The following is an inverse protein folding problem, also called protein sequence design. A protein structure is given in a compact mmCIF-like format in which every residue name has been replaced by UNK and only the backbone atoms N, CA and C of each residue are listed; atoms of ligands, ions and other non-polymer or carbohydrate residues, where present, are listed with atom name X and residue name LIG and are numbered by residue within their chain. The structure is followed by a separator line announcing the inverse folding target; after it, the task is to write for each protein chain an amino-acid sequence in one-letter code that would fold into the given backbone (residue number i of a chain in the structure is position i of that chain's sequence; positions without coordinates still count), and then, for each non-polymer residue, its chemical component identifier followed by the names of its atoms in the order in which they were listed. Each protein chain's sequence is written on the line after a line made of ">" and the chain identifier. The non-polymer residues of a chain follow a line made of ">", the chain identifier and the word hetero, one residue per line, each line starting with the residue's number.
data_IF_481405798744
#
_entry.id   IF_481405798744
#
_cell.length_a   1.000
_cell.length_b   1.000
_cell.length_c   1.000
_cell.angle_alpha   90.00
_cell.angle_beta   90.00
_cell.angle_gamma   90.00
#
_symmetry.space_group_name_H-M   'P 1'
#
loop_
_entity.id
_entity.type
_entity.pdbx_description
1 polymer ?
#
# COMPACT_ATOMS: atom_id res chain seq x y z
N UNK A 1 -39.74 15.28 -0.24
CA UNK A 1 -37.96 15.19 -0.24
C UNK A 1 -37.25 16.22 -0.97
N UNK A 2 -36.63 16.36 -0.11
CA UNK A 2 -34.97 17.66 -0.89
C UNK A 2 -34.20 15.96 -1.71
N UNK A 3 -33.92 15.61 -2.40
CA UNK A 3 -32.80 15.13 -2.94
C UNK A 3 -31.37 16.17 -3.07
N UNK A 4 -30.40 15.71 -2.42
CA UNK A 4 -29.15 16.29 -1.84
C UNK A 4 -28.91 15.35 -3.16
N UNK A 5 -28.65 15.97 -3.99
CA UNK A 5 -27.40 15.72 -5.50
C UNK A 5 -26.20 15.73 -4.83
N UNK A 6 -25.79 14.19 -4.28
CA UNK A 6 -24.27 14.65 -4.50
C UNK A 6 -23.72 14.90 -6.09
N UNK A 7 -23.17 15.49 -6.20
CA UNK A 7 -22.35 15.75 -7.71
C UNK A 7 -21.14 14.57 -6.93
N UNK A 8 -21.16 13.88 -7.60
CA UNK A 8 -19.75 13.09 -7.87
C UNK A 8 -18.84 13.63 -8.50
N UNK A 9 -18.18 14.67 -7.76
CA UNK A 9 -16.79 15.15 -8.71
C UNK A 9 -16.17 14.02 -9.49
N UNK A 10 -16.52 13.66 -10.60
CA UNK A 10 -15.84 13.27 -12.07
C UNK A 10 -14.25 13.10 -11.71
N UNK A 11 -13.59 14.38 -10.95
CA UNK A 11 -12.65 15.10 -11.14
C UNK A 11 -12.04 15.65 -9.94
N UNK A 12 -10.94 14.65 -9.07
CA UNK A 12 -10.00 15.16 -8.38
C UNK A 12 -9.58 16.13 -8.11
N UNK A 13 -9.30 17.26 -6.82
CA UNK A 13 -8.69 18.18 -7.44
C UNK A 13 -6.89 17.98 -7.26
N UNK A 14 -6.28 18.94 -8.25
CA UNK A 14 -4.92 18.76 -8.16
C UNK A 14 -4.28 18.14 -6.99
N UNK A 15 -4.60 18.34 -5.93
CA UNK A 15 -4.13 18.09 -4.68
C UNK A 15 -4.44 16.83 -4.33
N UNK A 16 -5.15 16.10 -4.16
CA UNK A 16 -6.24 15.03 -4.37
C UNK A 16 -5.21 13.99 -5.01
N UNK A 17 -5.41 14.43 -6.42
CA UNK A 17 -4.26 13.54 -7.59
C UNK A 17 -2.76 13.50 -7.18
N UNK A 18 -2.18 14.54 -6.45
CA UNK A 18 -0.85 14.06 -6.29
C UNK A 18 -0.42 13.73 -4.45
N UNK A 19 -1.44 13.24 -3.69
CA UNK A 19 -1.68 12.33 -2.47
C UNK A 19 -2.18 10.90 -2.78
N UNK A 20 -2.95 10.13 -3.94
CA UNK A 20 -2.82 9.21 -4.35
C UNK A 20 -2.23 8.75 -5.61
N UNK A 21 -0.64 9.91 -6.50
CA UNK A 21 -0.06 9.39 -7.04
C UNK A 21 1.30 8.90 -5.98
N UNK A 22 1.20 9.86 -5.10
CA UNK A 22 2.03 9.68 -3.70
C UNK A 22 1.78 8.33 -3.45
N UNK A 23 0.74 7.89 -2.93
CA UNK A 23 0.09 6.71 -2.23
C UNK A 23 0.34 5.23 -3.31
N UNK A 24 0.36 5.62 -4.19
CA UNK A 24 0.41 4.46 -5.26
C UNK A 24 2.05 4.02 -5.30
N UNK A 25 2.54 5.34 -5.68
CA UNK A 25 3.93 5.17 -5.58
C UNK A 25 4.59 4.41 -4.23
N UNK A 26 4.00 4.82 -2.99
CA UNK A 26 4.66 3.83 -2.30
C UNK A 26 4.40 2.59 -1.80
N UNK A 27 2.80 2.27 -2.36
CA UNK A 27 2.22 0.82 -2.57
C UNK A 27 3.05 -0.31 -3.41
N UNK A 28 3.49 0.77 -4.53
CA UNK A 28 4.54 -0.42 -5.81
C UNK A 28 5.86 -0.45 -5.34
N UNK A 29 6.40 0.45 -4.26
CA UNK A 29 7.31 0.41 -3.38
C UNK A 29 7.09 -0.57 -2.47
N UNK A 30 6.09 -0.39 -1.94
CA UNK A 30 5.97 -2.12 -1.17
C UNK A 30 6.23 -3.55 -1.97
N UNK A 31 5.16 -3.38 -2.63
CA UNK A 31 5.06 -4.60 -3.46
C UNK A 31 6.52 -5.08 -3.69
N UNK A 32 7.10 -4.29 -4.11
CA UNK A 32 8.66 -4.68 -4.94
C UNK A 32 9.32 -5.22 -3.95
N UNK A 33 9.51 -4.60 -2.13
CA UNK A 33 10.16 -4.86 -1.51
C UNK A 33 9.77 -6.32 -0.96
N UNK A 34 8.32 -6.57 -0.85
CA UNK A 34 8.04 -7.79 -0.82
C UNK A 34 8.03 -9.08 -1.67
N UNK A 35 8.02 -8.91 -2.51
CA UNK A 35 8.56 -9.69 -3.84
C UNK A 35 9.74 -10.09 -3.56
N UNK A 36 11.03 -9.12 -2.95
CA UNK A 36 12.03 -9.32 -3.03
C UNK A 36 12.75 -10.02 -2.36
N UNK A 37 11.84 -9.63 -0.60
CA UNK A 37 11.74 -10.72 0.58
C UNK A 37 11.57 -12.06 -0.05
N UNK A 38 10.30 -12.05 -0.65
CA UNK A 38 9.94 -13.88 -1.08
C UNK A 38 10.89 -14.40 -2.13
N UNK A 39 11.45 -13.60 -3.04
CA UNK A 39 12.33 -14.03 -3.54
C UNK A 39 13.73 -14.82 -3.20
N UNK A 40 13.88 -13.73 -1.96
CA UNK A 40 15.42 -13.96 -0.87
C UNK A 40 15.20 -15.55 -0.33
N UNK A 41 13.96 -15.66 0.30
CA UNK A 41 13.27 -16.78 0.83
C UNK A 41 13.54 -17.71 0.05
N UNK A 42 12.84 -17.91 -1.24
CA UNK A 42 13.06 -19.46 -1.91
C UNK A 42 14.43 -19.65 -2.43
N UNK A 43 15.59 -18.70 -2.30
CA UNK A 43 16.44 -18.95 -3.25
C UNK A 43 17.19 -19.99 -1.57
N UNK A 44 16.88 -19.10 -0.55
CA UNK A 44 17.66 -19.45 0.73
C UNK A 44 17.37 -20.53 1.25
N UNK A 45 15.55 -21.00 1.26
CA UNK A 45 15.12 -21.97 1.88
C UNK A 45 14.08 -22.95 0.96
N UNK A 46 14.37 -22.53 -0.16
CA UNK A 46 13.39 -23.10 -0.89
C UNK A 46 11.78 -23.29 -0.98
N UNK A 47 11.67 -22.56 -0.19
CA UNK A 47 9.72 -22.29 0.08
C UNK A 47 9.48 -20.79 -0.35
N UNK A 48 8.18 -20.74 -0.34
CA UNK A 48 7.29 -19.26 -0.64
C UNK A 48 6.80 -19.16 0.38
N UNK A 49 6.73 -17.62 1.03
CA UNK A 49 6.34 -16.76 1.76
C UNK A 49 5.34 -17.09 2.10
N UNK A 50 4.06 -17.51 2.99
CA UNK A 50 2.60 -17.38 3.13
C UNK A 50 2.43 -16.27 3.46
N UNK A 51 0.96 -15.49 3.34
CA UNK A 51 0.02 -14.80 3.07
C UNK A 51 0.07 -13.78 4.52
N UNK A 52 0.20 -14.61 5.84
CA UNK A 52 0.94 -14.27 6.75
C UNK A 52 1.74 -12.99 7.10
N UNK A 53 2.97 -14.15 6.66
CA UNK A 53 4.53 -13.85 6.98
C UNK A 53 4.45 -12.57 6.02
N UNK A 54 4.11 -12.48 4.47
CA UNK A 54 3.91 -11.36 3.71
C UNK A 54 3.18 -9.90 4.27
N UNK A 55 2.03 -10.24 4.83
CA UNK A 55 1.53 -9.07 5.84
C UNK A 55 2.24 -8.44 6.83
N UNK A 56 2.95 -9.92 7.49
CA UNK A 56 3.44 -9.14 8.73
C UNK A 56 4.73 -7.97 8.46
N UNK A 57 4.99 -8.53 7.71
CA UNK A 57 6.61 -7.76 6.79
C UNK A 57 5.82 -6.62 6.27
N UNK A 58 5.27 -6.34 5.90
CA UNK A 58 4.65 -5.12 5.42
C UNK A 58 4.15 -4.48 6.45
N UNK A 59 3.49 -5.00 7.48
CA UNK A 59 3.18 -4.21 8.66
C UNK A 59 4.63 -3.44 9.71
N UNK A 60 5.48 -4.79 9.40
CA UNK A 60 6.46 -4.25 10.38
C UNK A 60 7.17 -3.41 9.25
N UNK A 61 8.04 -2.91 8.25
CA UNK A 61 8.32 -2.09 6.99
C UNK A 61 7.30 -0.67 7.03
N UNK A 62 6.09 -0.46 7.50
CA UNK A 62 4.76 0.45 7.80
C UNK A 62 5.29 1.08 8.89
N UNK A 63 6.14 0.42 10.32
CA UNK A 63 6.02 0.51 11.22
C UNK A 63 7.30 1.50 11.33
N UNK A 64 8.46 0.51 10.82
CA UNK A 64 10.33 1.15 10.70
C UNK A 64 10.69 2.42 9.68
N UNK A 65 10.13 2.26 8.80
CA UNK A 65 10.12 2.97 7.36
C UNK A 65 9.05 4.42 7.58
N UNK A 66 9.89 5.21 7.31
CA UNK A 66 8.60 7.02 7.08
C UNK A 66 8.30 6.57 5.80
N UNK A 67 8.85 6.07 4.60
CA UNK A 67 7.97 6.24 3.37
C UNK A 67 7.04 5.09 3.52
N UNK A 68 6.88 4.05 4.39
CA UNK A 68 6.28 3.65 4.26
C UNK A 68 5.15 4.03 5.01
N UNK A 69 5.08 4.73 5.99
CA UNK A 69 4.24 4.91 6.90
C UNK A 69 2.92 6.29 6.05
N UNK A 70 3.02 6.72 4.96
CA UNK A 70 2.48 7.61 4.05
C UNK A 70 1.10 6.50 3.57
N UNK A 71 1.08 5.48 3.97
CA UNK A 71 0.38 3.98 3.62
C UNK A 71 -0.32 3.91 4.45
N UNK A 72 -1.63 4.80 4.04
CA UNK A 72 -3.10 4.27 5.16
C UNK A 72 -3.54 3.26 5.34
N UNK A 73 -3.75 2.73 6.13
CA UNK A 73 -4.77 1.46 6.18
C UNK A 73 -6.24 1.58 6.02
N UNK A 74 -7.19 1.25 5.05
CA UNK A 74 -8.62 1.83 4.80
C UNK A 74 -9.38 0.48 5.98
N UNK A 75 -8.28 -0.29 6.56
CA UNK A 75 -9.22 -0.80 8.17
C UNK A 75 -8.39 -0.15 9.07
N UNK A 76 -9.62 0.80 10.17
CA UNK A 76 -9.20 1.51 11.21
C UNK A 76 -9.39 0.32 12.45
#
# INVERSE_FOLDING_TARGET
>A
MRVRAYRFRAYCSNTTAGVLKTQLEVACKLYNTLLHAEQEEYEKNKRTMSKNELRQLALDLRKKNPVFQVLHSQVA
#
